data_IF_262799707521
#
_entry.id   IF_262799707521
#
_cell.length_a   1.000
_cell.length_b   1.000
_cell.length_c   1.000
_cell.angle_alpha   90.00
_cell.angle_beta   90.00
_cell.angle_gamma   90.00
#
_symmetry.space_group_name_H-M   'P 1'
#
loop_
_entity.id
_entity.type
_entity.pdbx_description
1 polymer ?
#
# COMPACT_ATOMS: atom_id res chain seq x y z
N UNK A 1 -53.13 31.09 -51.89
CA UNK A 1 -52.56 31.46 -50.28
C UNK A 1 -52.11 29.86 -49.83
N UNK A 2 -50.82 29.89 -49.48
CA UNK A 2 -50.23 28.57 -49.20
C UNK A 2 -49.39 28.70 -48.23
N UNK A 3 -50.13 28.55 -46.62
CA UNK A 3 -49.10 28.26 -45.31
C UNK A 3 -48.72 27.44 -44.83
N UNK A 4 -47.34 28.16 -44.90
CA UNK A 4 -46.44 27.03 -44.74
C UNK A 4 -45.97 26.96 -42.91
N UNK A 5 -46.41 26.14 -41.97
CA UNK A 5 -46.28 25.67 -41.00
C UNK A 5 -44.38 25.18 -40.66
N UNK A 6 -43.66 26.33 -40.11
CA UNK A 6 -42.44 25.73 -40.26
C UNK A 6 -42.36 25.04 -38.68
N UNK A 7 -41.99 23.95 -38.31
CA UNK A 7 -42.17 22.67 -36.94
C UNK A 7 -40.62 23.25 -36.44
N UNK A 8 -40.15 23.63 -35.44
CA UNK A 8 -39.41 24.21 -34.46
C UNK A 8 -38.86 22.70 -33.83
N UNK A 9 -38.20 21.95 -34.16
CA UNK A 9 -37.64 20.75 -33.17
C UNK A 9 -36.62 21.45 -32.38
N UNK A 10 -37.30 21.23 -31.19
CA UNK A 10 -36.21 21.39 -29.84
C UNK A 10 -35.51 20.22 -29.29
N UNK A 11 -34.33 20.21 -29.90
CA UNK A 11 -33.39 19.12 -29.55
C UNK A 11 -32.68 19.65 -28.37
N UNK A 12 -33.12 18.59 -26.95
CA UNK A 12 -33.11 18.84 -25.77
C UNK A 12 -31.77 17.93 -25.68
N UNK A 13 -30.63 18.33 -25.69
CA UNK A 13 -29.30 18.05 -25.53
C UNK A 13 -29.70 17.71 -23.73
N UNK A 14 -30.02 16.40 -23.41
CA UNK A 14 -29.51 15.95 -21.65
C UNK A 14 -28.05 15.84 -22.14
N UNK A 15 -27.07 16.62 -21.36
CA UNK A 15 -25.99 16.60 -20.73
C UNK A 15 -25.78 15.56 -19.52
N UNK A 16 -26.01 14.20 -19.51
CA UNK A 16 -25.63 13.21 -19.00
C UNK A 16 -24.33 13.48 -18.34
N UNK A 17 -23.89 14.62 -17.27
CA UNK A 17 -23.18 14.44 -16.91
C UNK A 17 -22.68 13.09 -15.54
N UNK A 18 -22.34 12.19 -16.58
CA UNK A 18 -21.57 10.86 -16.03
C UNK A 18 -20.41 11.10 -15.04
N UNK A 19 -21.03 11.16 -13.71
CA UNK A 19 -19.68 11.29 -12.80
C UNK A 19 -18.98 10.79 -12.64
N UNK A 20 -17.51 10.46 -13.07
CA UNK A 20 -16.21 9.03 -13.04
C UNK A 20 -16.64 8.70 -11.96
N UNK A 21 -16.75 7.62 -11.57
CA UNK A 21 -16.88 6.65 -10.82
C UNK A 21 -15.34 6.85 -9.86
N UNK A 22 -15.24 6.63 -8.83
CA UNK A 22 -14.10 7.16 -7.84
C UNK A 22 -13.47 6.02 -7.92
N UNK A 23 -12.15 5.91 -8.21
CA UNK A 23 -11.19 4.61 -8.19
C UNK A 23 -10.84 4.45 -6.46
N UNK A 24 -10.93 2.71 -6.09
CA UNK A 24 -10.64 2.44 -5.33
C UNK A 24 -9.22 1.87 -4.61
N UNK A 25 -8.83 2.20 -3.87
CA UNK A 25 -7.11 2.29 -3.42
C UNK A 25 -7.01 0.94 -1.94
N UNK A 26 -6.26 -0.24 -2.33
CA UNK A 26 -5.99 -1.32 -1.37
C UNK A 26 -5.01 -0.88 -0.39
N UNK A 27 -5.24 -1.22 0.53
CA UNK A 27 -3.25 -0.63 1.28
C UNK A 27 -3.00 -2.22 1.65
N UNK A 28 -1.85 -2.46 1.64
CA UNK A 28 -1.35 -3.67 1.85
C UNK A 28 -0.14 -2.96 2.48
N UNK A 29 0.20 -2.72 3.56
CA UNK A 29 1.20 -2.76 4.56
C UNK A 29 1.61 -3.66 5.58
N UNK A 30 2.10 -2.48 6.73
CA UNK A 30 2.79 -3.22 8.21
C UNK A 30 1.96 -2.52 8.67
N UNK A 31 3.02 -2.38 10.52
CA UNK A 31 2.45 -1.63 11.41
C UNK A 31 1.82 0.03 11.14
N UNK A 32 2.99 0.55 10.05
CA UNK A 32 2.95 2.01 9.65
C UNK A 32 1.29 2.45 8.88
N UNK A 33 0.79 1.01 8.84
CA UNK A 33 -0.49 1.35 7.59
C UNK A 33 -1.93 0.77 8.58
N UNK A 34 -1.49 0.34 9.60
CA UNK A 34 -2.73 -0.11 10.88
C UNK A 34 -3.21 0.90 11.71
N UNK A 35 -4.87 0.68 11.49
CA UNK A 35 -5.14 1.47 12.68
C UNK A 35 -6.79 0.45 13.31
N UNK A 36 -6.90 0.91 14.48
CA UNK A 36 -8.08 -0.28 15.04
C UNK A 36 -9.27 -0.22 14.29
N UNK A 37 -10.29 -1.08 14.29
CA UNK A 37 -11.69 -1.13 13.35
C UNK A 37 -11.07 -0.79 12.19
N UNK A 38 -10.02 -0.54 11.19
CA UNK A 38 -9.77 -0.40 10.07
C UNK A 38 -9.16 -1.32 9.09
N UNK A 39 -8.84 -2.66 9.40
CA UNK A 39 -8.01 -3.68 9.31
C UNK A 39 -8.98 -4.43 8.21
N UNK A 40 -8.51 -5.38 7.18
CA UNK A 40 -9.39 -6.62 6.77
C UNK A 40 -8.14 -7.21 6.59
N UNK A 41 -8.87 -8.47 7.09
CA UNK A 41 -9.57 -8.91 8.19
C UNK A 41 -9.39 -8.05 9.83
N UNK A 42 -10.30 -8.20 10.39
CA UNK A 42 -9.71 -7.04 11.40
C UNK A 42 -9.57 -7.75 13.31
N UNK A 43 -8.81 -9.24 13.00
CA UNK A 43 -8.16 -9.90 13.79
C UNK A 43 -6.46 -9.75 13.72
N UNK A 44 -6.09 -8.59 12.78
CA UNK A 44 -4.90 -8.45 12.69
C UNK A 44 -4.33 -7.38 13.25
N UNK A 45 -2.62 -7.64 14.04
CA UNK A 45 -2.33 -6.96 14.36
C UNK A 45 -2.30 -5.52 14.38
N UNK A 46 -2.64 -4.83 14.90
CA UNK A 46 -2.41 -3.28 14.98
C UNK A 46 -1.51 -2.65 15.66
N UNK A 47 -1.19 -1.32 15.15
CA UNK A 47 -0.17 -0.49 16.13
C UNK A 47 -0.47 0.49 16.58
N UNK A 48 -1.65 1.15 15.64
CA UNK A 48 -2.59 2.30 16.39
C UNK A 48 -3.81 2.20 16.44
N UNK A 49 -4.00 2.65 17.98
CA UNK A 49 -5.58 2.31 18.64
C UNK A 49 -6.50 3.83 19.00
N UNK A 50 -7.61 3.60 18.88
CA UNK A 50 -8.60 4.84 18.80
C UNK A 50 -7.97 5.20 20.48
N UNK A 51 -7.47 4.54 21.75
CA UNK A 51 -7.08 4.42 22.80
C UNK A 51 -6.10 5.13 22.72
N UNK A 52 -5.58 6.54 23.13
CA UNK A 52 -4.30 6.99 22.48
C UNK A 52 -3.76 6.71 23.77
N UNK A 53 -2.16 5.84 23.31
CA UNK A 53 -1.27 5.92 24.15
C UNK A 53 0.07 6.64 24.10
N UNK A 54 0.16 8.21 24.72
CA UNK A 54 1.10 9.12 24.37
C UNK A 54 2.48 8.50 24.56
N UNK A 55 2.60 7.66 25.40
CA UNK A 55 3.90 6.98 25.23
C UNK A 55 4.68 6.15 24.08
N UNK A 56 3.03 5.80 23.51
CA UNK A 56 3.57 4.76 22.05
C UNK A 56 3.47 5.81 21.02
N UNK A 57 2.69 6.86 20.18
CA UNK A 57 2.42 7.50 19.79
C UNK A 57 1.33 8.74 19.79
N UNK A 58 1.28 9.82 19.03
CA UNK A 58 0.33 10.60 19.06
C UNK A 58 -0.62 10.41 18.24
N UNK A 59 -0.86 9.93 17.05
CA UNK A 59 -1.65 9.14 16.26
C UNK A 59 -2.85 8.60 17.32
N UNK A 60 -3.69 9.30 17.32
CA UNK A 60 -5.19 8.92 17.85
C UNK A 60 -7.05 8.78 16.91
N UNK A 61 -6.61 9.22 15.84
CA UNK A 61 -7.84 9.01 14.70
C UNK A 61 -7.16 8.60 13.80
N UNK A 62 -8.09 7.68 12.71
CA UNK A 62 -7.80 7.10 11.94
C UNK A 62 -7.56 8.23 10.39
N UNK A 63 -8.13 9.52 10.81
CA UNK A 63 -7.96 10.55 9.56
C UNK A 63 -6.72 11.01 9.80
N UNK A 64 -5.89 10.99 11.03
CA UNK A 64 -4.10 10.95 10.99
C UNK A 64 -3.29 9.97 10.04
N UNK A 65 -3.83 9.20 9.55
CA UNK A 65 -3.32 8.01 9.04
C UNK A 65 -2.55 8.75 7.83
N UNK A 66 -2.00 8.54 7.33
CA UNK A 66 -1.26 8.66 5.93
C UNK A 66 -2.26 8.20 4.57
N UNK A 67 -2.61 6.76 4.67
CA UNK A 67 -3.76 6.44 3.55
C UNK A 67 -4.84 7.13 3.76
N UNK A 68 -5.11 7.32 4.93
CA UNK A 68 -6.79 8.02 5.14
C UNK A 68 -6.58 9.60 4.30
N UNK A 69 -5.74 10.06 4.50
CA UNK A 69 -5.26 11.06 4.25
C UNK A 69 -5.21 11.31 2.63
N UNK A 70 -4.56 10.20 2.11
CA UNK A 70 -4.07 10.05 0.80
C UNK A 70 -5.57 9.77 0.10
N UNK A 71 -6.44 8.93 0.60
CA UNK A 71 -7.80 8.37 -0.08
C UNK A 71 -8.69 9.75 -0.15
N UNK A 72 -7.86 10.38 1.17
CA UNK A 72 -9.41 11.64 1.69
C UNK A 72 -8.97 12.76 0.06
N UNK A 73 -8.03 13.29 -0.06
CA UNK A 73 -7.39 14.64 -0.44
C UNK A 73 -7.08 13.87 -1.88
N UNK A 74 -6.72 12.51 -2.40
CA UNK A 74 -6.83 12.35 -3.69
C UNK A 74 -7.92 11.77 -4.26
N UNK A 75 -8.91 11.78 -3.74
CA UNK A 75 -10.50 12.20 -3.93
C UNK A 75 -11.13 10.52 -4.05
N UNK A 76 -10.06 9.29 -3.61
CA UNK A 76 -10.30 7.93 -3.71
C UNK A 76 -11.55 7.61 -3.25
N UNK A 77 -11.85 6.08 -3.10
CA UNK A 77 -12.65 5.19 -2.40
C UNK A 77 -11.79 3.92 -1.47
N UNK A 78 -11.68 4.47 -0.58
CA UNK A 78 -10.83 2.86 0.47
C UNK A 78 -11.39 2.17 0.13
N UNK A 79 -10.54 0.82 -0.67
CA UNK A 79 -11.12 -0.49 -0.77
C UNK A 79 -11.09 -1.49 0.87
N UNK A 80 -9.93 -2.47 0.68
CA UNK A 80 -9.25 -3.29 1.86
C UNK A 80 -7.91 -2.52 2.20
N UNK A 81 -8.13 -2.24 3.50
CA UNK A 81 -6.79 -2.33 4.23
C UNK A 81 -6.27 -3.70 4.77
N UNK A 82 -5.32 -4.08 3.97
CA UNK A 82 -4.52 -5.34 4.82
C UNK A 82 -3.60 -5.37 5.31
N UNK A 83 -3.49 -4.73 6.44
CA UNK A 83 -2.22 -4.31 6.87
C UNK A 83 -1.71 -4.83 8.33
N UNK A 84 -0.60 -5.57 8.46
CA UNK A 84 -0.62 -6.15 9.62
C UNK A 84 0.59 -6.02 10.64
N UNK A 85 0.73 -5.94 11.86
CA UNK A 85 2.12 -5.21 12.21
C UNK A 85 2.80 -5.97 12.14
N UNK A 86 4.02 -5.78 12.50
CA UNK A 86 5.30 -6.60 12.52
C UNK A 86 5.24 -7.59 11.29
N UNK A 87 4.29 -7.59 10.45
CA UNK A 87 4.69 -8.07 9.06
C UNK A 87 5.67 -8.31 8.57
N UNK A 88 6.41 -9.33 7.69
CA UNK A 88 7.82 -9.04 6.98
C UNK A 88 7.42 -9.50 5.55
N UNK A 89 7.87 -8.94 4.26
CA UNK A 89 7.73 -9.26 3.14
C UNK A 89 7.83 -10.76 2.43
N UNK A 90 9.14 -11.48 3.32
CA UNK A 90 9.50 -12.77 3.48
C UNK A 90 8.62 -13.35 4.06
N UNK A 91 9.05 -14.53 4.38
CA UNK A 91 8.28 -16.40 5.65
C UNK A 91 9.18 -15.49 6.59
N UNK A 92 10.58 -15.01 6.71
CA UNK A 92 11.22 -15.28 8.47
C UNK A 92 10.99 -13.66 8.77
N UNK A 93 10.70 -13.70 10.18
CA UNK A 93 10.35 -12.84 10.81
C UNK A 93 11.32 -12.08 11.97
N UNK A 94 11.46 -11.71 13.09
CA UNK A 94 12.20 -11.38 14.09
C UNK A 94 12.72 -12.87 14.57
N UNK A 95 13.98 -12.79 15.30
CA UNK A 95 14.76 -13.85 15.36
C UNK A 95 14.49 -15.11 14.55
N UNK A 96 14.74 -14.56 13.31
CA UNK A 96 15.27 -16.29 12.43
C UNK A 96 13.50 -16.63 12.99
N UNK A 97 12.50 -16.28 13.19
CA UNK A 97 11.18 -17.23 13.12
C UNK A 97 10.43 -17.17 12.27
N UNK A 98 9.48 -18.56 11.55
CA UNK A 98 8.67 -18.41 10.99
C UNK A 98 7.40 -17.53 11.33
N UNK A 99 7.41 -16.70 10.24
CA UNK A 99 6.29 -15.69 10.44
C UNK A 99 5.40 -15.96 8.94
N UNK A 100 5.20 -16.73 8.46
CA UNK A 100 4.40 -17.10 7.22
C UNK A 100 3.16 -16.22 7.23
N UNK A 101 2.43 -16.86 8.68
CA UNK A 101 1.12 -16.88 8.91
C UNK A 101 0.85 -15.00 8.76
N UNK A 102 1.42 -14.73 8.74
CA UNK A 102 1.82 -12.90 8.59
C UNK A 102 2.30 -12.46 7.29
N UNK A 103 3.09 -13.14 6.97
CA UNK A 103 3.98 -12.11 5.50
C UNK A 103 2.93 -11.46 4.69
N UNK A 104 3.72 -11.31 3.48
CA UNK A 104 2.77 -10.20 2.59
C UNK A 104 2.47 -11.46 1.91
N UNK A 105 3.18 -12.36 1.67
CA UNK A 105 2.98 -13.53 0.70
C UNK A 105 1.88 -14.11 0.94
N UNK A 106 1.48 -14.49 1.85
CA UNK A 106 0.44 -15.08 2.82
C UNK A 106 -0.84 -14.56 2.40
N UNK A 107 -0.66 -13.03 2.99
CA UNK A 107 -1.91 -12.13 2.33
C UNK A 107 -2.24 -10.92 1.23
N UNK A 108 -1.82 -11.60 0.03
CA UNK A 108 -1.40 -11.13 -1.16
C UNK A 108 -2.27 -10.92 -2.26
N UNK A 109 -3.42 -12.24 -1.95
CA UNK A 109 -4.54 -12.51 -2.77
C UNK A 109 -5.91 -11.87 -1.68
N UNK A 110 -5.67 -11.14 -0.84
CA UNK A 110 -6.55 -10.73 -0.12
C UNK A 110 -7.20 -9.10 0.29
N UNK A 111 -6.86 -8.61 -1.45
CA UNK A 111 -6.75 -7.11 -1.58
C UNK A 111 -8.09 -7.00 -2.69
N UNK A 112 -8.98 -7.69 -2.76
CA UNK A 112 -10.43 -7.38 -3.37
C UNK A 112 -9.85 -7.05 -4.72
N UNK A 113 -10.93 -6.36 -5.02
CA UNK A 113 -10.00 -5.20 -6.72
C UNK A 113 -10.33 -3.89 -6.76
N UNK A 114 -9.46 -3.79 -6.29
CA UNK A 114 -8.54 -2.34 -6.42
C UNK A 114 -8.35 -1.93 -8.07
N UNK A 115 -8.33 -0.76 -7.58
CA UNK A 115 -8.00 0.41 -9.35
C UNK A 115 -6.23 0.56 -8.67
N UNK A 116 -6.23 1.01 -7.61
CA UNK A 116 -4.73 0.73 -7.72
C UNK A 116 -4.19 0.01 -6.13
N UNK A 117 -2.98 -0.30 -6.13
CA UNK A 117 -2.49 -0.49 -4.65
C UNK A 117 -1.17 0.17 -3.99
N UNK A 118 -1.27 0.32 -3.27
CA UNK A 118 -0.48 1.03 -2.59
C UNK A 118 0.55 -0.27 -1.38
N UNK A 119 1.10 -0.84 -1.46
CA UNK A 119 2.44 -1.26 -0.72
C UNK A 119 3.41 -0.50 -0.14
N UNK A 120 3.60 -0.55 1.38
CA UNK A 120 4.17 0.02 2.08
C UNK A 120 4.59 -1.47 2.94
N UNK A 121 6.43 -1.48 2.54
CA UNK A 121 6.73 -3.56 3.37
C UNK A 121 7.95 -3.28 3.46
N UNK A 122 8.95 -3.79 4.24
CA UNK A 122 10.28 -3.59 3.91
C UNK A 122 11.04 -3.87 5.13
N UNK A 123 9.77 -3.03 5.91
CA UNK A 123 10.66 -1.72 7.07
C UNK A 123 10.62 -3.30 8.07
N UNK A 124 10.09 -4.13 8.59
CA UNK A 124 10.25 -5.43 9.62
C UNK A 124 10.96 -6.25 8.78
N UNK A 125 11.53 -6.41 7.53
CA UNK A 125 12.37 -7.39 7.18
C UNK A 125 13.97 -6.90 7.32
N UNK A 126 14.26 -5.30 7.28
CA UNK A 126 15.27 -4.86 7.87
C UNK A 126 15.36 -4.82 8.87
N UNK A 127 14.49 -4.51 9.85
CA UNK A 127 14.25 -4.44 11.44
C UNK A 127 14.80 -5.60 11.60
N UNK A 128 14.28 -6.76 11.27
CA UNK A 128 14.49 -8.34 11.84
C UNK A 128 15.69 -8.45 11.27
N UNK A 129 16.30 -7.82 10.56
CA UNK A 129 17.69 -7.97 9.63
C UNK A 129 17.69 -9.70 8.86
N UNK A 130 16.47 -9.69 8.01
CA UNK A 130 16.08 -11.18 7.68
C UNK A 130 17.04 -11.76 6.48
N UNK A 131 17.58 -12.68 6.43
CA UNK A 131 18.05 -12.85 4.91
C UNK A 131 18.04 -12.64 3.62
N UNK A 132 18.75 -11.12 3.06
CA UNK A 132 18.60 -10.68 1.90
C UNK A 132 18.01 -11.90 0.82
N UNK A 133 19.48 -13.07 0.70
CA UNK A 133 19.02 -13.82 -0.27
C UNK A 133 19.57 -13.35 -1.43
N UNK A 134 19.57 -14.21 -2.88
CA UNK A 134 19.99 -14.20 -3.97
C UNK A 134 18.58 -12.97 -5.01
N UNK A 135 19.13 -12.07 -5.66
CA UNK A 135 18.22 -11.47 -7.18
C UNK A 135 17.80 -12.62 -7.47
N UNK A 136 16.73 -13.60 -7.65
CA UNK A 136 15.96 -14.41 -8.23
C UNK A 136 14.69 -14.11 -8.20
N UNK A 137 14.19 -14.50 -10.14
CA UNK A 137 12.98 -13.73 -10.37
C UNK A 137 12.07 -14.71 -11.55
N UNK A 138 12.80 -15.84 -11.41
CA UNK A 138 11.68 -17.23 -11.91
C UNK A 138 12.18 -18.60 -11.20
N UNK A 139 11.49 -19.33 -11.42
CA UNK A 139 11.44 -20.63 -10.31
C UNK A 139 11.62 -20.68 -8.58
N UNK A 140 11.45 -19.77 -8.43
CA UNK A 140 10.66 -19.25 -6.82
C UNK A 140 10.43 -20.51 -6.05
N UNK A 141 11.12 -21.11 -5.45
CA UNK A 141 10.81 -22.38 -4.57
C UNK A 141 10.13 -21.78 -3.14
N UNK A 142 9.76 -22.55 -2.54
CA UNK A 142 9.06 -22.22 -1.40
C UNK A 142 10.39 -21.55 -0.14
N UNK A 143 11.36 -22.34 -0.47
CA UNK A 143 12.49 -21.78 0.57
C UNK A 143 13.17 -20.70 0.55
N UNK A 144 12.85 -19.99 -0.92
CA UNK A 144 13.49 -18.95 -1.09
C UNK A 144 13.21 -17.94 -0.56
N UNK A 145 11.32 -18.05 -0.14
CA UNK A 145 10.59 -17.65 0.39
C UNK A 145 10.78 -17.26 1.72
N UNK A 146 11.90 -17.57 2.30
CA UNK A 146 12.53 -16.92 3.54
C UNK A 146 13.66 -16.17 3.30
N UNK A 147 14.24 -15.50 2.16
CA UNK A 147 14.63 -14.50 2.09
C UNK A 147 14.09 -13.43 1.48
N UNK A 148 15.12 -12.28 1.61
CA UNK A 148 13.83 -11.39 1.03
C UNK A 148 13.88 -10.74 -0.27
N UNK A 149 14.92 -11.13 -0.81
CA UNK A 149 15.09 -10.40 -2.76
C UNK A 149 13.86 -11.84 -3.75
N UNK A 150 13.92 -12.85 -3.14
CA UNK A 150 13.07 -14.15 -3.80
C UNK A 150 11.96 -13.47 -3.40
N UNK A 151 11.62 -13.30 -2.02
CA UNK A 151 10.13 -13.10 -1.59
C UNK A 151 9.30 -11.80 -1.96
N UNK A 152 9.86 -10.56 -2.59
CA UNK A 152 9.65 -9.60 -2.63
C UNK A 152 9.27 -9.61 -4.16
N UNK A 153 10.04 -10.07 -5.42
CA UNK A 153 10.23 -10.68 -6.84
C UNK A 153 9.26 -11.62 -7.07
N UNK A 154 8.82 -12.59 -5.89
CA UNK A 154 7.73 -13.98 -6.09
C UNK A 154 6.49 -12.54 -5.85
N UNK A 155 6.42 -11.90 -4.56
CA UNK A 155 5.05 -10.93 -4.44
C UNK A 155 4.51 -10.12 -5.05
N UNK A 156 5.96 -9.50 -6.07
CA UNK A 156 5.12 -8.44 -7.16
C UNK A 156 4.95 -9.37 -8.26
N UNK A 157 5.55 -9.92 -8.80
CA UNK A 157 4.87 -11.37 -9.66
C UNK A 157 3.58 -11.62 -9.88
N UNK A 158 3.52 -12.31 -8.64
CA UNK A 158 1.60 -12.48 -8.63
C UNK A 158 1.38 -11.32 -8.28
N UNK A 159 1.05 -10.20 -7.54
CA UNK A 159 0.43 -9.47 -7.91
C UNK A 159 -0.05 -8.64 -9.28
N UNK A 160 1.04 -8.86 -9.85
CA UNK A 160 1.06 -8.05 -11.63
C UNK A 160 -0.26 -9.13 -11.83
N UNK A 161 0.11 -10.13 -11.97
CA UNK A 161 -0.81 -11.59 -12.19
C UNK A 161 -2.14 -11.51 -11.75
N UNK A 162 -2.49 -11.37 -10.70
CA UNK A 162 -3.89 -11.46 -10.05
C UNK A 162 -4.58 -10.07 -10.04
N UNK A 163 -3.93 -9.09 -9.82
CA UNK A 163 -4.19 -7.51 -9.91
C UNK A 163 -3.52 -6.71 -11.27
N UNK A 164 -3.98 -7.32 -12.64
CA UNK A 164 -3.61 -7.11 -13.85
C UNK A 164 -4.27 -5.68 -14.34
N UNK A 165 -5.32 -5.60 -13.88
CA UNK A 165 -5.73 -4.03 -13.98
C UNK A 165 -5.66 -2.89 -12.86
N UNK A 166 -5.21 -3.07 -11.79
CA UNK A 166 -4.69 -2.24 -10.74
C UNK A 166 -3.01 -1.77 -11.04
N UNK A 167 -2.90 -0.60 -10.52
CA UNK A 167 -1.80 -0.15 -10.68
C UNK A 167 -1.49 -0.35 -9.24
N UNK A 168 0.10 -0.66 -9.27
CA UNK A 168 0.63 -0.80 -8.33
C UNK A 168 1.78 0.33 -7.97
N UNK A 169 2.04 0.63 -6.68
CA UNK A 169 3.55 1.50 -6.00
C UNK A 169 3.54 0.85 -5.11
N UNK A 170 5.19 0.93 -4.98
CA UNK A 170 5.43 0.36 -3.66
C UNK A 170 6.29 1.07 -2.71
N UNK A 171 5.74 1.68 -1.69
CA UNK A 171 6.30 2.61 -0.92
C UNK A 171 7.53 2.14 0.00
N UNK A 172 8.45 2.53 -0.17
CA UNK A 172 10.02 2.11 0.65
C UNK A 172 9.92 3.28 1.69
N UNK A 173 10.18 2.76 2.93
CA UNK A 173 10.58 3.79 4.32
C UNK A 173 11.99 4.60 4.29
N UNK A 174 12.64 5.54 4.70
CA UNK A 174 12.91 6.47 4.75
C UNK A 174 14.23 5.97 5.71
N UNK A 175 14.89 5.33 6.29
CA UNK A 175 15.90 4.96 7.54
C UNK A 175 15.86 3.57 6.70
N UNK A 176 15.93 2.70 5.83
CA UNK A 176 15.99 1.19 5.73
C UNK A 176 17.57 1.58 5.33
N UNK A 177 18.06 0.16 5.88
CA UNK A 177 19.31 -0.44 5.73
C UNK A 177 19.74 -0.21 4.18
N UNK A 178 20.76 0.34 3.64
CA UNK A 178 21.23 0.38 1.80
C UNK A 178 20.89 -0.58 1.05
N UNK A 179 21.01 -2.12 1.91
CA UNK A 179 20.45 -3.23 1.19
C UNK A 179 19.77 -3.58 0.79
N UNK A 180 18.85 -3.32 1.69
CA UNK A 180 17.08 -3.64 1.68
C UNK A 180 16.68 -2.27 0.39
N UNK A 181 17.14 -1.00 0.48
CA UNK A 181 16.73 -0.20 -0.16
C UNK A 181 16.82 -0.20 -1.62
N UNK A 182 18.17 -0.71 -1.93
CA UNK A 182 19.10 -1.10 -3.14
C UNK A 182 17.97 -2.45 -3.81
N UNK A 183 17.68 -3.16 -2.90
CA UNK A 183 17.22 -4.41 -3.24
C UNK A 183 15.52 -4.01 -3.85
N UNK A 184 14.65 -3.69 -2.94
CA UNK A 184 13.24 -2.72 -3.37
C UNK A 184 13.45 -2.13 -4.85
N UNK A 185 14.28 -1.07 -4.84
CA UNK A 185 14.64 -0.49 -6.12
C UNK A 185 15.16 -1.31 -7.69
N UNK A 186 15.74 -2.61 -6.99
CA UNK A 186 16.73 -3.45 -8.41
C UNK A 186 15.14 -4.21 -9.00
N UNK A 187 14.25 -4.65 -8.09
CA UNK A 187 13.31 -5.55 -8.19
C UNK A 187 12.07 -4.71 -8.62
N UNK A 188 11.67 -3.63 -7.88
CA UNK A 188 11.09 -2.85 -8.69
C UNK A 188 10.79 -2.45 -9.96
N UNK A 189 11.85 -1.72 -10.35
CA UNK A 189 12.80 -1.72 -11.46
C UNK A 189 12.21 -2.77 -12.85
N UNK A 190 12.70 -4.13 -12.08
CA UNK A 190 12.74 -5.72 -13.02
C UNK A 190 11.18 -5.66 -13.13
N UNK A 191 10.21 -5.30 -12.42
CA UNK A 191 8.84 -5.28 -12.71
C UNK A 191 8.04 -4.30 -13.32
N UNK A 192 8.74 -2.73 -13.42
CA UNK A 192 8.40 -1.70 -14.00
C UNK A 192 7.33 -1.42 -12.93
N UNK A 193 7.50 -1.81 -11.34
CA UNK A 193 6.50 -1.01 -9.96
C UNK A 193 7.27 0.23 -10.08
N UNK A 194 6.79 1.32 -9.69
CA UNK A 194 7.25 2.69 -9.00
C UNK A 194 7.38 2.21 -7.86
N UNK A 195 8.43 3.07 -7.24
CA UNK A 195 9.07 3.41 -6.00
C UNK A 195 8.48 4.95 -5.46
N UNK A 196 7.73 4.68 -4.42
CA UNK A 196 7.90 6.28 -3.67
C UNK A 196 8.62 6.23 -2.43
N UNK A 197 10.19 6.49 -2.72
CA UNK A 197 10.92 6.31 -1.31
C UNK A 197 10.83 7.44 -0.40
N UNK A 198 10.87 7.36 0.44
CA UNK A 198 10.21 8.63 1.21
C UNK A 198 11.55 8.84 2.21
N UNK A 199 11.41 10.08 2.19
CA UNK A 199 12.60 11.04 2.61
C UNK A 199 11.84 11.91 4.14
N UNK A 200 12.12 12.33 5.11
CA UNK A 200 12.40 12.76 6.22
C UNK A 200 10.89 12.80 7.18
N UNK A 201 10.93 11.28 7.18
CA UNK A 201 9.43 11.26 8.31
C UNK A 201 9.75 11.36 9.29
N UNK A 202 9.05 12.12 10.49
CA UNK A 202 8.89 12.34 11.62
C UNK A 202 8.45 10.76 12.55
N UNK A 203 9.13 10.44 13.28
CA UNK A 203 8.28 9.23 14.04
C UNK A 203 8.53 9.34 15.48
N UNK A 204 7.86 8.93 16.34
CA UNK A 204 8.23 8.44 17.76
C UNK A 204 8.04 6.72 17.88
N UNK A 205 8.99 6.27 18.46
CA UNK A 205 9.05 4.81 18.90
C UNK A 205 9.35 4.22 17.51
N UNK A 206 9.96 4.57 16.65
CA UNK A 206 10.10 4.45 15.00
C UNK A 206 8.98 4.09 14.10
N UNK A 207 7.60 4.77 14.23
CA UNK A 207 6.82 4.28 13.79
C UNK A 207 6.38 6.05 13.44
N UNK A 208 5.76 6.45 12.24
CA UNK A 208 5.52 7.71 11.94
C UNK A 208 4.17 8.58 12.95
N UNK A 209 4.57 9.68 13.08
CA UNK A 209 3.82 10.19 14.16
C UNK A 209 2.67 11.36 13.13
N UNK A 210 2.22 11.78 14.00
CA UNK A 210 1.21 13.06 13.04
C UNK A 210 1.91 13.53 12.40
N UNK A 211 3.03 14.15 11.91
CA UNK A 211 3.52 14.90 11.30
C UNK A 211 4.05 13.69 9.75
N UNK A 212 4.57 13.01 10.25
CA UNK A 212 5.59 12.09 9.73
C UNK A 212 4.08 11.41 9.05
N UNK A 213 2.99 11.17 9.25
CA UNK A 213 1.86 10.60 8.69
C UNK A 213 1.18 11.76 7.60
N UNK A 214 1.50 12.40 7.64
CA UNK A 214 1.18 13.68 6.83
C UNK A 214 2.15 13.83 5.87
N UNK A 215 3.62 13.67 6.05
CA UNK A 215 4.61 13.71 5.26
C UNK A 215 4.31 12.73 4.23
N UNK A 216 4.31 11.12 5.08
CA UNK A 216 3.64 10.49 3.87
C UNK A 216 2.82 10.31 2.86
N UNK A 217 1.68 10.86 3.72
CA UNK A 217 0.37 10.99 2.17
C UNK A 217 0.86 12.19 1.09
N UNK A 218 1.62 13.23 1.42
CA UNK A 218 1.72 14.04 0.63
C UNK A 218 2.95 13.70 -0.42
N UNK A 219 3.74 12.51 0.29
CA UNK A 219 5.20 11.78 -0.84
C UNK A 219 4.33 10.86 -1.68
N UNK A 220 3.68 10.31 -1.23
CA UNK A 220 2.15 9.13 -1.59
C UNK A 220 1.67 9.83 -3.14
N UNK A 221 0.92 10.91 -2.82
CA UNK A 221 -0.17 12.25 -4.05
C UNK A 221 0.57 12.44 -4.27
N UNK A 222 2.16 12.98 -4.24
CA UNK A 222 2.55 13.16 -5.47
C UNK A 222 3.07 12.32 -6.10
N UNK A 223 3.20 11.09 -6.38
CA UNK A 223 3.63 9.71 -7.21
C UNK A 223 2.66 9.44 -8.06
N UNK A 224 1.59 9.33 -7.08
CA UNK A 224 0.54 8.52 -7.78
C UNK A 224 -0.33 9.75 -8.27
N UNK A 225 -0.51 9.76 -9.65
CA UNK A 225 -1.71 9.54 -10.81
C UNK A 225 -2.58 9.54 -11.63
#
# INVERSE_FOLDING_TARGET
>A
MKSSVLSFALFLCSLVCCGQAKETVAIFGDSYSTYEGYLTPDTMETWYYKALDRKRTDVSDVKQTWWWQVVKEGGYKLGINNSWSGACICNTGYGDSDATYRSFLTRLDALGSPDIILVFGGTNDAWAKVPLGEFKYDSIRFADKFCFRPALAYLLSQMQERYSNASIYFISNSDLDMNYTNSIHTICKHYGVPVVQLHDISKQNGHPDIRGMKAIAQQVLSAIK
#
